data_IF_498414550949
#
_entry.id   IF_498414550949
#
_cell.length_a   1.000
_cell.length_b   1.000
_cell.length_c   1.000
_cell.angle_alpha   90.00
_cell.angle_beta   90.00
_cell.angle_gamma   90.00
#
_symmetry.space_group_name_H-M   'P 1'
#
loop_
_entity.id
_entity.type
_entity.pdbx_description
1 polymer ?
#
# COMPACT_ATOMS: atom_id res chain seq x y z
N UNK A 1 -5.15 -18.83 -9.51
CA UNK A 1 -4.70 -17.62 -9.17
C UNK A 1 -4.79 -18.17 -7.37
N UNK A 2 -3.96 -18.44 -6.59
CA UNK A 2 -4.17 -18.53 -4.92
C UNK A 2 -3.99 -17.31 -4.28
N UNK A 3 -4.67 -17.01 -2.96
CA UNK A 3 -4.50 -15.54 -2.37
C UNK A 3 -3.42 -15.99 -1.79
N UNK A 4 -3.06 -14.70 -2.02
CA UNK A 4 -1.37 -14.10 -1.72
C UNK A 4 -1.43 -14.20 0.07
N UNK A 5 -0.09 -14.90 0.12
CA UNK A 5 -0.37 -15.11 1.94
C UNK A 5 -0.66 -14.10 2.74
N UNK A 6 0.00 -12.80 2.78
CA UNK A 6 -0.11 -12.02 3.48
C UNK A 6 -2.06 -11.01 3.31
N UNK A 7 -2.35 -10.89 2.12
CA UNK A 7 -3.87 -11.00 2.61
C UNK A 7 -4.89 -11.99 2.89
N UNK A 8 -4.39 -13.10 3.33
CA UNK A 8 -5.46 -13.95 4.01
C UNK A 8 -5.21 -13.75 5.20
N UNK A 9 -3.74 -13.31 5.52
CA UNK A 9 -3.74 -13.48 7.18
C UNK A 9 -4.01 -12.06 7.48
N UNK A 10 -4.07 -11.09 6.93
CA UNK A 10 -4.29 -9.60 7.57
C UNK A 10 -5.94 -9.40 7.31
N UNK A 11 -6.80 -10.46 6.95
CA UNK A 11 -8.22 -10.38 6.76
C UNK A 11 -8.55 -11.23 7.89
N UNK A 12 -8.18 -12.40 8.36
CA UNK A 12 -8.54 -13.45 9.29
C UNK A 12 -7.68 -13.10 10.39
N UNK A 13 -7.17 -11.99 10.56
CA UNK A 13 -6.80 -11.21 12.12
C UNK A 13 -7.49 -9.99 12.50
N UNK A 14 -8.25 -9.56 11.66
CA UNK A 14 -8.79 -8.59 11.69
C UNK A 14 -8.30 -6.97 11.23
N UNK A 15 -7.23 -7.24 10.57
CA UNK A 15 -6.43 -6.10 9.96
C UNK A 15 -6.81 -5.04 8.77
N UNK A 16 -7.53 -3.97 9.16
CA UNK A 16 -8.04 -3.14 7.84
C UNK A 16 -6.87 -3.37 6.52
N UNK A 17 -7.79 -3.48 5.27
CA UNK A 17 -6.75 -3.78 4.23
C UNK A 17 -7.42 -2.85 2.98
N UNK A 18 -6.95 -2.29 2.38
CA UNK A 18 -7.38 -1.58 1.20
C UNK A 18 -6.97 -1.51 -0.27
N UNK A 19 -7.28 -1.18 -1.24
CA UNK A 19 -6.43 -1.16 -2.51
C UNK A 19 -6.42 0.28 -3.20
N UNK A 20 -5.15 0.40 -3.76
CA UNK A 20 -4.76 1.88 -4.07
C UNK A 20 -3.98 1.81 -5.28
N UNK A 21 -4.58 1.67 -6.27
CA UNK A 21 -4.56 1.56 -7.73
C UNK A 21 -4.44 2.87 -8.51
N UNK A 22 -3.12 3.52 -9.49
CA UNK A 22 -3.37 3.92 -10.24
C UNK A 22 -4.44 3.97 -11.34
N UNK A 23 -4.81 2.80 -11.17
CA UNK A 23 -6.00 2.37 -12.77
C UNK A 23 -7.12 2.81 -12.50
N UNK A 24 -8.00 3.41 -13.84
CA UNK A 24 -9.38 3.98 -13.61
C UNK A 24 -10.24 2.63 -13.35
N UNK A 25 -11.38 2.72 -12.69
CA UNK A 25 -12.18 1.97 -11.94
C UNK A 25 -12.60 1.19 -13.32
N UNK A 26 -13.22 1.31 -14.05
CA UNK A 26 -13.83 0.63 -15.39
C UNK A 26 -12.43 -0.33 -15.66
N UNK A 27 -10.90 -0.06 -15.83
CA UNK A 27 -9.90 -0.90 -16.18
C UNK A 27 -9.62 -1.81 -14.83
N UNK A 28 -9.81 -1.50 -13.53
CA UNK A 28 -9.93 -1.91 -12.34
C UNK A 28 -10.68 -2.98 -12.43
N UNK A 29 -12.16 -2.86 -12.43
CA UNK A 29 -13.18 -4.00 -12.53
C UNK A 29 -13.08 -4.83 -13.56
N UNK A 30 -12.57 -4.57 -14.76
CA UNK A 30 -12.28 -5.39 -16.04
C UNK A 30 -11.38 -6.25 -15.42
N UNK A 31 -9.79 -5.29 -14.95
CA UNK A 31 -8.94 -6.70 -14.54
C UNK A 31 -9.36 -7.36 -13.37
N UNK A 32 -10.47 -7.09 -12.42
CA UNK A 32 -10.76 -8.19 -11.25
C UNK A 32 -11.70 -8.94 -11.20
N UNK A 33 -12.89 -8.80 -12.81
CA UNK A 33 -13.70 -9.55 -12.62
C UNK A 33 -13.64 -10.97 -12.72
N UNK A 34 -12.33 -11.52 -13.26
CA UNK A 34 -12.49 -12.80 -12.84
C UNK A 34 -11.69 -13.29 -11.27
N UNK A 35 -11.47 -12.30 -10.68
CA UNK A 35 -10.89 -12.67 -9.41
C UNK A 35 -11.88 -12.30 -8.06
N UNK A 36 -13.37 -11.88 -8.47
CA UNK A 36 -13.49 -12.13 -7.30
C UNK A 36 -13.80 -12.57 -6.11
N UNK A 37 -13.24 -13.49 -5.72
CA UNK A 37 -13.02 -14.43 -4.76
C UNK A 37 -12.20 -14.08 -3.62
N UNK A 38 -11.23 -13.27 -4.51
CA UNK A 38 -9.77 -12.09 -3.87
C UNK A 38 -10.53 -10.99 -3.41
N UNK A 39 -10.87 -10.18 -4.09
CA UNK A 39 -10.76 -9.19 -4.25
C UNK A 39 -12.40 -8.37 -3.70
N UNK A 40 -13.27 -9.71 -3.49
CA UNK A 40 -14.43 -9.12 -2.19
C UNK A 40 -13.86 -8.97 -0.84
N UNK A 41 -12.64 -9.67 -0.47
CA UNK A 41 -12.10 -8.91 1.00
C UNK A 41 -11.72 -7.82 1.51
N UNK A 42 -11.94 -6.83 -0.24
CA UNK A 42 -11.08 -5.42 0.28
C UNK A 42 -12.77 -4.43 0.39
N UNK A 43 -13.95 -4.90 -0.12
CA UNK A 43 -15.46 -4.52 0.13
C UNK A 43 -14.93 -3.47 -0.85
N UNK A 44 -15.65 -1.92 0.12
CA UNK A 44 -15.35 -1.35 -0.53
C UNK A 44 -14.26 -0.21 -0.69
N UNK A 45 -13.11 -0.61 0.37
CA UNK A 45 -11.86 -0.10 0.55
C UNK A 45 -11.14 0.03 -0.90
N UNK A 46 -11.92 0.47 -1.62
CA UNK A 46 -11.08 0.48 -2.99
C UNK A 46 -11.18 1.95 -3.45
N UNK A 47 -9.91 2.19 -3.34
CA UNK A 47 -9.76 3.91 -4.13
C UNK A 47 -8.77 3.69 -5.75
N UNK A 48 -9.60 3.96 -6.85
CA UNK A 48 -8.70 3.82 -8.10
C UNK A 48 -8.37 5.24 -8.28
N UNK A 49 -7.76 5.17 -9.66
CA UNK A 49 -7.07 7.33 -9.59
C UNK A 49 -7.92 7.86 -9.93
N UNK A 50 -9.05 7.16 -10.66
CA UNK A 50 -10.24 8.36 -11.12
C UNK A 50 -11.43 8.62 -9.86
N UNK A 51 -11.38 7.89 -8.76
CA UNK A 51 -11.66 8.54 -7.26
C UNK A 51 -11.79 9.42 -6.58
N UNK A 52 -11.34 10.43 -7.01
CA UNK A 52 -11.02 11.88 -6.69
C UNK A 52 -9.68 11.61 -5.67
N UNK A 53 -8.96 10.47 -5.77
CA UNK A 53 -7.63 10.22 -5.11
C UNK A 53 -6.53 11.32 -5.21
N UNK A 54 -6.72 12.48 -5.85
CA UNK A 54 -5.45 13.42 -5.92
C UNK A 54 -4.80 13.24 -7.23
N UNK A 55 -3.47 13.29 -6.54
CA UNK A 55 -2.40 13.45 -7.74
C UNK A 55 -1.80 12.03 -7.62
N UNK A 56 -1.42 11.72 -9.00
CA UNK A 56 -0.63 10.35 -8.85
C UNK A 56 0.55 9.74 -8.44
N UNK A 57 0.78 8.80 -8.30
CA UNK A 57 1.95 7.91 -7.72
C UNK A 57 3.12 9.10 -8.78
N UNK A 58 4.46 9.52 -8.26
CA UNK A 58 4.89 9.47 -6.77
C UNK A 58 4.27 10.33 -5.68
N UNK A 59 3.29 10.64 -5.79
CA UNK A 59 2.45 11.50 -4.73
C UNK A 59 1.73 10.96 -4.07
N UNK A 60 2.08 11.48 -2.56
CA UNK A 60 1.25 10.46 -1.53
C UNK A 60 -0.40 10.05 -1.26
N UNK A 61 -0.86 11.03 -2.34
CA UNK A 61 -2.46 11.28 -1.97
C UNK A 61 -2.90 10.20 -2.19
N UNK A 62 -3.24 9.00 -2.95
CA UNK A 62 -3.75 7.76 -3.28
C UNK A 62 -3.73 6.93 -1.50
N UNK A 63 -2.42 7.16 -1.07
CA UNK A 63 -2.43 6.68 0.02
C UNK A 63 -3.31 6.83 1.69
N UNK A 64 -2.94 8.37 1.73
CA UNK A 64 -3.73 8.67 2.46
C UNK A 64 -5.28 8.39 2.31
N UNK A 65 -5.79 8.64 0.81
CA UNK A 65 -7.02 8.34 0.77
C UNK A 65 -7.92 6.87 1.17
N UNK A 66 -6.58 6.25 0.86
CA UNK A 66 -6.84 4.64 1.10
C UNK A 66 -7.07 4.36 2.24
N UNK A 67 -5.89 4.76 3.46
CA UNK A 67 -6.18 4.95 5.22
C UNK A 67 -7.67 5.67 5.31
N UNK A 68 -8.16 7.10 4.73
CA UNK A 68 -9.02 6.93 4.98
C UNK A 68 -10.60 6.57 4.68
N UNK A 69 -10.13 5.48 3.76
CA UNK A 69 -11.09 5.28 3.64
C UNK A 69 -11.31 3.69 4.66
N UNK A 70 -10.40 3.67 5.25
CA UNK A 70 -10.33 2.28 6.13
C UNK A 70 -10.26 3.00 7.38
N UNK A 71 -11.24 3.86 7.77
CA UNK A 71 -11.38 4.80 9.03
C UNK A 71 -10.53 5.51 9.73
N UNK A 72 -8.92 5.66 9.02
CA UNK A 72 -8.17 6.20 10.06
C UNK A 72 -7.79 7.84 9.67
N UNK A 73 -7.58 8.50 11.02
CA UNK A 73 -7.11 9.75 10.68
C UNK A 73 -5.88 9.83 10.38
N UNK A 74 -5.25 10.30 9.13
CA UNK A 74 -4.05 10.58 8.62
C UNK A 74 -3.33 12.06 8.16
N UNK A 75 -4.74 12.88 8.42
CA UNK A 75 -4.16 14.57 8.00
C UNK A 75 -4.16 14.70 6.25
N UNK A 76 -4.35 15.64 6.36
CA UNK A 76 -3.76 16.24 4.73
C UNK A 76 -1.93 16.66 4.52
N UNK A 77 -1.59 16.58 3.34
CA UNK A 77 -0.15 17.02 2.98
C UNK A 77 -0.36 17.82 1.65
N UNK A 78 0.02 18.98 2.18
CA UNK A 78 -0.24 20.29 0.66
C UNK A 78 1.36 20.00 0.17
N UNK A 79 2.31 19.38 0.59
CA UNK A 79 3.76 19.78 0.30
C UNK A 79 4.22 18.51 0.47
N UNK A 80 3.89 17.64 -0.20
CA UNK A 80 4.48 15.95 -0.62
C UNK A 80 4.92 15.87 0.91
N UNK A 81 4.91 16.46 2.02
CA UNK A 81 6.52 16.69 3.02
C UNK A 81 4.72 15.82 4.59
N UNK A 82 5.79 15.29 5.75
CA UNK A 82 5.47 15.27 6.73
C UNK A 82 4.89 16.54 7.82
N UNK A 83 5.60 17.33 7.52
CA UNK A 83 6.18 18.66 8.31
C UNK A 83 4.96 19.33 9.06
N UNK A 84 3.88 19.29 8.37
CA UNK A 84 3.04 19.84 8.84
C UNK A 84 1.63 19.22 9.61
N UNK A 85 1.62 17.36 9.75
CA UNK A 85 0.79 16.42 9.85
C UNK A 85 1.18 16.40 11.30
N UNK A 86 0.34 16.47 11.86
CA UNK A 86 -0.20 16.07 13.84
C UNK A 86 0.93 15.01 14.07
N UNK A 87 1.46 14.67 15.05
CA UNK A 87 2.03 13.77 15.93
C UNK A 87 0.86 12.68 16.25
N UNK A 88 -0.44 12.56 16.24
CA UNK A 88 -0.74 11.39 15.93
C UNK A 88 -1.28 11.09 14.50
N UNK A 89 -1.50 11.90 13.82
CA UNK A 89 -1.62 11.48 12.64
C UNK A 89 0.03 11.12 12.23
N UNK A 90 0.67 11.46 12.25
CA UNK A 90 2.16 10.90 11.98
C UNK A 90 2.39 9.37 12.78
N UNK A 91 1.84 9.22 13.61
CA UNK A 91 1.76 7.77 14.15
C UNK A 91 0.73 7.12 13.43
N UNK A 92 -0.35 7.19 13.17
CA UNK A 92 -1.18 6.51 12.63
C UNK A 92 -0.46 6.16 11.53
N UNK A 93 0.28 7.31 10.41
CA UNK A 93 0.71 6.98 9.07
C UNK A 93 1.94 5.92 9.19
N UNK A 94 2.45 5.96 9.86
CA UNK A 94 3.78 4.79 10.62
C UNK A 94 2.88 3.41 11.26
N UNK A 95 1.93 3.12 11.35
CA UNK A 95 1.43 1.85 11.42
C UNK A 95 1.02 1.36 10.30
N UNK A 96 0.90 2.36 8.99
CA UNK A 96 0.48 2.03 7.38
C UNK A 96 1.89 0.66 6.75
N UNK A 97 1.21 -0.24 6.41
CA UNK A 97 2.22 -0.93 5.48
C UNK A 97 1.77 -1.19 3.86
N UNK A 98 2.81 -0.62 3.20
CA UNK A 98 2.15 -0.63 2.13
C UNK A 98 2.87 -1.65 1.17
N UNK A 99 2.04 -2.57 0.22
CA UNK A 99 2.82 -3.55 -1.31
C UNK A 99 2.81 -2.97 -2.46
N UNK A 100 4.03 -2.63 -3.13
CA UNK A 100 3.84 -2.03 -4.13
C UNK A 100 5.07 -3.13 -5.11
N UNK A 101 4.71 -2.75 -6.18
CA UNK A 101 5.45 -3.40 -7.48
C UNK A 101 6.87 -2.28 -8.24
N UNK A 102 6.19 -1.17 -8.14
CA UNK A 102 6.91 0.01 -9.08
C UNK A 102 7.70 0.97 -8.35
N UNK A 103 8.31 1.90 -8.92
CA UNK A 103 9.24 2.96 -7.83
C UNK A 103 8.25 4.02 -7.57
N UNK A 104 7.47 4.51 -8.86
CA UNK A 104 6.56 5.79 -8.24
C UNK A 104 5.59 5.04 -7.15
N UNK A 105 4.99 4.07 -7.00
CA UNK A 105 4.42 3.24 -5.75
C UNK A 105 5.29 3.32 -4.36
N UNK A 106 6.37 3.04 -4.77
CA UNK A 106 7.59 2.76 -3.60
C UNK A 106 7.43 4.15 -2.65
N UNK A 107 7.69 5.29 -3.93
CA UNK A 107 8.13 6.80 -3.20
C UNK A 107 6.79 7.33 -2.77
N UNK A 108 5.75 7.35 -3.17
CA UNK A 108 4.44 7.31 -2.75
C UNK A 108 4.89 7.09 -1.52
N UNK A 109 4.32 5.73 -1.14
CA UNK A 109 4.37 4.71 0.32
C UNK A 109 5.08 5.58 1.34
N UNK A 110 6.08 5.87 0.69
CA UNK A 110 7.45 6.93 1.70
C UNK A 110 6.92 8.21 2.15
N UNK A 111 6.80 8.58 1.33
CA UNK A 111 6.05 10.31 1.39
C UNK A 111 5.14 10.35 2.22
N UNK A 112 4.17 9.27 2.13
CA UNK A 112 2.73 9.03 2.88
C UNK A 112 3.30 8.82 4.32
N UNK A 113 4.43 8.50 4.85
CA UNK A 113 4.99 8.14 6.06
C UNK A 113 4.53 6.73 6.51
N UNK A 114 4.46 5.94 5.22
CA UNK A 114 3.93 4.33 5.99
C UNK A 114 5.48 3.49 5.64
N UNK A 115 4.94 2.18 6.39
CA UNK A 115 6.19 1.19 5.50
C UNK A 115 5.95 0.73 4.50
N UNK A 116 7.21 -0.09 3.70
CA UNK A 116 7.04 -0.43 2.44
C UNK A 116 7.46 -1.74 2.23
N UNK A 117 6.88 -2.51 1.68
CA UNK A 117 6.93 -3.80 1.37
C UNK A 117 7.23 -3.62 -0.56
N UNK A 118 8.44 -3.73 -1.15
CA UNK A 118 8.76 -3.47 -2.50
C UNK A 118 8.74 -5.14 -3.07
N UNK A 119 8.00 -5.70 -4.05
CA UNK A 119 8.00 -6.57 -4.84
C UNK A 119 8.23 -6.35 -6.41
N UNK A 120 9.15 -6.39 -6.43
CA UNK A 120 9.36 -5.88 -7.88
C UNK A 120 9.00 -6.62 -8.67
N UNK A 121 8.59 -6.65 -10.11
CA UNK A 121 8.04 -7.18 -11.23
C UNK A 121 9.45 -8.04 -12.10
N UNK A 122 9.22 -9.15 -12.28
CA UNK A 122 10.59 -10.11 -12.71
C UNK A 122 11.06 -9.49 -13.65
N UNK A 123 10.37 -8.72 -14.82
CA UNK A 123 11.05 -8.21 -15.69
C UNK A 123 12.04 -6.78 -15.31
N UNK A 124 11.72 -6.16 -13.88
CA UNK A 124 12.61 -5.24 -13.29
C UNK A 124 13.66 -5.88 -12.66
N UNK A 125 13.40 -7.03 -12.29
CA UNK A 125 15.28 -7.39 -11.43
C UNK A 125 15.67 -8.34 -12.74
N UNK A 126 15.42 -8.52 -14.13
CA UNK A 126 16.05 -9.06 -15.00
C UNK A 126 17.21 -7.78 -15.88
N UNK A 127 16.77 -6.76 -15.85
CA UNK A 127 17.36 -4.91 -15.95
C UNK A 127 18.60 -4.61 -15.03
N UNK A 128 18.84 -5.69 -13.80
CA UNK A 128 19.47 -5.00 -13.37
C UNK A 128 19.37 -3.92 -12.16
N UNK A 129 18.09 -3.52 -12.10
CA UNK A 129 17.68 -2.29 -11.56
C UNK A 129 18.02 -2.58 -9.89
N UNK A 130 18.81 -2.83 -9.69
CA UNK A 130 18.96 -3.50 -8.20
C UNK A 130 19.75 -1.95 -6.97
N UNK A 131 20.24 -0.96 -8.13
CA UNK A 131 20.47 0.19 -7.58
C UNK A 131 20.27 1.60 -7.04
N UNK A 132 18.88 1.46 -6.75
CA UNK A 132 18.69 3.24 -7.02
C UNK A 132 17.44 2.99 -6.13
N UNK A 133 16.34 1.84 -5.38
CA UNK A 133 15.88 2.75 -3.89
C UNK A 133 16.76 2.89 -2.88
N UNK A 134 17.00 3.71 -2.80
CA UNK A 134 17.60 4.23 -1.42
C UNK A 134 16.73 3.41 -0.16
N UNK A 135 17.27 2.54 0.51
CA UNK A 135 17.26 1.82 1.50
C UNK A 135 16.92 2.42 2.78
N UNK A 136 15.68 3.31 2.91
CA UNK A 136 15.74 3.80 4.08
C UNK A 136 15.39 2.94 5.14
N UNK A 137 15.34 3.17 6.60
CA UNK A 137 15.32 1.61 8.15
C UNK A 137 13.90 1.42 8.55
N UNK A 138 12.92 1.40 7.20
CA UNK A 138 11.81 0.66 7.17
C UNK A 138 11.38 0.06 5.49
N UNK A 139 11.53 0.09 5.06
CA UNK A 139 11.49 -0.97 3.55
C UNK A 139 12.36 -2.40 3.54
N UNK A 140 11.26 -3.28 3.33
CA UNK A 140 11.63 -4.53 2.54
C UNK A 140 11.47 -4.78 1.27
N UNK A 141 12.58 -5.25 0.77
CA UNK A 141 12.57 -5.71 -1.16
C UNK A 141 12.11 -7.20 -0.89
N UNK A 142 11.15 -7.92 -1.25
CA UNK A 142 11.07 -9.02 -1.44
C UNK A 142 10.54 -9.51 -2.84
N UNK A 143 11.07 -11.02 -3.36
CA UNK A 143 11.46 -11.60 -4.72
C UNK A 143 9.85 -11.76 -5.19
N UNK A 144 9.44 -11.82 -4.10
CA UNK A 144 7.56 -12.70 -4.14
C UNK A 144 7.03 -12.78 -2.94
N UNK A 145 6.03 -12.23 -2.79
CA UNK A 145 4.68 -12.07 -1.78
C UNK A 145 4.66 -13.66 -0.77
N UNK A 146 5.09 -14.35 -1.54
CA UNK A 146 5.34 -15.72 -1.09
C UNK A 146 6.67 -15.84 0.49
N UNK A 147 7.66 -14.85 -0.15
CA UNK A 147 8.21 -15.16 1.26
C UNK A 147 7.89 -13.68 2.26
N UNK A 148 7.00 -13.00 2.19
CA UNK A 148 6.28 -12.35 3.22
C UNK A 148 5.44 -12.92 4.68
N UNK A 149 5.83 -12.46 5.84
CA UNK A 149 6.01 -13.29 6.80
C UNK A 149 5.48 -11.81 7.65
N UNK A 150 4.12 -11.81 7.77
CA UNK A 150 3.30 -11.35 8.91
C UNK A 150 3.75 -10.83 9.84
N UNK A 151 4.10 -11.95 10.33
CA UNK A 151 4.30 -12.34 12.06
C UNK A 151 5.29 -11.16 12.36
N UNK A 152 6.16 -10.52 11.25
CA UNK A 152 7.08 -9.77 11.28
C UNK A 152 6.94 -8.10 11.15
N UNK A 153 5.69 -8.13 10.86
CA UNK A 153 4.53 -6.75 10.42
C UNK A 153 3.36 -6.63 11.67
N UNK A 154 3.14 -7.49 12.18
CA UNK A 154 1.92 -7.50 13.21
C UNK A 154 2.79 -7.38 14.30
N UNK A 155 2.84 -5.77 14.52
CA UNK A 155 3.28 -5.67 15.86
C UNK A 155 2.19 -5.14 16.95
N UNK A 156 1.43 -6.11 17.59
CA UNK A 156 0.72 -5.51 18.75
C UNK A 156 -1.53 -6.71 18.63
N UNK A 157 -1.24 -7.26 19.51
CA UNK A 157 -2.85 -7.69 19.60
C UNK A 157 -3.94 -6.39 19.94
N UNK A 158 -4.59 -6.22 18.99
CA UNK A 158 -6.10 -5.38 18.85
C UNK A 158 -6.77 -5.77 20.70
N UNK A 159 -6.40 -5.66 21.57
CA UNK A 159 -7.13 -5.25 22.98
C UNK A 159 -8.16 -4.43 22.71
#
# INVERSE_FOLDING_TARGET
>A
VQLLPGVAHFATHGVPIAIATSSRRRKYERKTAHLQHIFARFGEHVVCGDDGAGRGKPFLDVFLVAVRVLGRAVGSSEDDSTAGVGGAEHAERARGLVFEDAIPGVQAGKRAGMSVVWVPDQDLLNVGCSRAVEQPDQSQTLRSLEHFVPEEWVYLPLS
#
